data_IF_237379473617
#
_entry.id   IF_237379473617
#
_cell.length_a   1.000
_cell.length_b   1.000
_cell.length_c   1.000
_cell.angle_alpha   90.00
_cell.angle_beta   90.00
_cell.angle_gamma   90.00
#
_symmetry.space_group_name_H-M   'P 1'
#
loop_
_entity.id
_entity.type
_entity.pdbx_description
1 polymer ?
#
# COMPACT_ATOMS: atom_id res chain seq x y z
N UNK A 1 8.39 -1.52 -24.27
CA UNK A 1 7.58 -0.95 -22.97
C UNK A 1 8.65 -0.69 -21.78
N UNK A 2 8.37 0.75 -21.18
CA UNK A 2 9.68 1.28 -20.52
C UNK A 2 8.53 0.96 -18.90
N UNK A 3 9.45 1.14 -17.92
CA UNK A 3 8.68 1.33 -16.43
C UNK A 3 9.92 2.28 -15.86
N UNK A 4 9.66 3.38 -15.31
CA UNK A 4 10.67 4.20 -14.27
C UNK A 4 9.82 4.29 -13.30
N UNK A 5 10.80 4.21 -11.95
CA UNK A 5 10.60 4.38 -10.96
C UNK A 5 10.95 5.78 -10.34
N UNK A 6 10.03 6.46 -9.98
CA UNK A 6 10.57 8.00 -9.71
C UNK A 6 10.58 8.30 -8.23
N UNK A 7 10.22 6.81 -7.51
CA UNK A 7 10.61 6.31 -6.09
C UNK A 7 9.44 7.55 -5.11
N UNK A 8 9.41 7.32 -3.57
CA UNK A 8 8.75 7.89 -3.13
C UNK A 8 9.74 8.49 -1.80
N UNK A 9 10.27 9.47 -2.60
CA UNK A 9 11.30 9.93 -1.51
C UNK A 9 10.69 11.00 -0.44
N UNK A 10 10.77 11.50 0.90
CA UNK A 10 10.37 11.86 1.72
C UNK A 10 9.81 13.47 1.50
N UNK A 11 9.63 14.06 0.21
CA UNK A 11 8.44 15.20 -0.49
C UNK A 11 7.69 14.97 -1.34
N UNK A 12 7.20 13.80 -1.80
CA UNK A 12 6.51 12.90 -2.91
C UNK A 12 5.68 11.78 -2.50
N UNK A 13 4.52 12.36 -2.00
CA UNK A 13 3.55 11.57 -1.35
C UNK A 13 2.75 11.09 -2.14
N UNK A 14 3.11 9.45 -3.06
CA UNK A 14 2.71 8.74 -3.87
C UNK A 14 3.50 8.03 -4.72
N UNK A 15 3.35 6.67 -5.16
CA UNK A 15 4.37 5.83 -6.04
C UNK A 15 3.92 6.32 -7.48
N UNK A 16 4.96 6.97 -7.18
CA UNK A 16 5.30 7.77 -8.85
C UNK A 16 5.65 6.56 -9.98
N UNK A 17 5.08 6.12 -10.95
CA UNK A 17 5.51 4.75 -11.35
C UNK A 17 5.52 5.86 -12.76
N UNK A 18 6.23 5.81 -13.48
CA UNK A 18 5.44 5.87 -15.01
C UNK A 18 5.87 5.22 -16.24
N UNK A 19 4.91 4.51 -16.80
CA UNK A 19 4.82 3.48 -18.02
C UNK A 19 4.84 4.16 -19.49
N UNK A 20 5.46 3.75 -20.07
CA UNK A 20 5.77 4.30 -21.59
C UNK A 20 5.49 2.94 -22.52
N UNK A 21 4.40 3.31 -22.85
CA UNK A 21 3.83 1.92 -23.85
C UNK A 21 3.36 2.28 -24.97
N UNK A 22 3.37 1.81 -26.22
CA UNK A 22 2.55 2.09 -27.29
C UNK A 22 2.23 3.70 -27.80
N UNK A 23 3.30 4.56 -26.96
CA UNK A 23 3.59 6.23 -27.59
C UNK A 23 2.48 6.85 -26.42
N UNK A 24 2.17 6.02 -25.61
CA UNK A 24 1.31 6.54 -24.30
C UNK A 24 2.09 6.56 -23.48
N UNK A 25 1.94 7.58 -22.48
CA UNK A 25 2.55 7.87 -21.09
C UNK A 25 1.45 7.89 -19.81
N UNK A 26 1.36 7.07 -19.02
CA UNK A 26 0.55 6.70 -17.72
C UNK A 26 1.56 6.54 -16.61
N UNK A 27 0.99 7.78 -15.92
CA UNK A 27 1.34 7.81 -14.50
C UNK A 27 0.27 6.95 -13.44
N UNK A 28 1.10 5.75 -12.94
CA UNK A 28 0.36 5.17 -11.86
C UNK A 28 0.64 5.60 -10.50
N UNK A 29 -0.56 5.72 -9.47
CA UNK A 29 -0.62 6.39 -8.10
C UNK A 29 -1.46 7.64 -7.87
N UNK A 30 -2.24 7.71 -9.26
CA UNK A 30 -3.90 8.52 -8.71
C UNK A 30 -3.76 9.93 -7.85
N UNK A 31 -2.15 10.67 -8.17
CA UNK A 31 -1.94 11.70 -7.66
C UNK A 31 -2.21 13.16 -8.37
N UNK A 32 -3.59 13.62 -8.42
CA UNK A 32 -3.99 15.14 -9.37
C UNK A 32 -2.86 16.06 -9.07
N UNK A 33 -1.96 16.29 -8.53
CA UNK A 33 -0.52 17.07 -8.13
C UNK A 33 0.68 16.85 -7.67
N UNK A 34 1.49 16.60 -8.31
CA UNK A 34 2.88 15.99 -7.63
C UNK A 34 3.73 17.15 -7.72
N UNK A 35 4.84 16.88 -6.36
CA UNK A 35 5.84 17.38 -5.97
C UNK A 35 6.82 17.14 -6.51
N UNK A 36 7.69 17.84 -7.35
CA UNK A 36 8.86 17.21 -8.47
C UNK A 36 10.08 18.58 -8.26
N UNK A 37 11.03 18.25 -7.69
CA UNK A 37 12.01 19.28 -7.56
C UNK A 37 12.05 20.88 -6.94
N UNK A 38 10.98 20.70 -6.29
CA UNK A 38 10.63 22.02 -5.79
C UNK A 38 8.99 22.42 -5.98
N UNK A 39 9.03 22.12 -6.91
CA UNK A 39 7.69 22.66 -7.55
C UNK A 39 6.58 21.85 -7.89
N UNK A 40 5.38 22.46 -7.80
CA UNK A 40 4.15 21.86 -7.60
C UNK A 40 3.12 21.30 -8.87
N UNK A 41 3.54 20.23 -9.75
CA UNK A 41 2.76 19.84 -11.20
C UNK A 41 1.98 19.55 -11.38
N UNK A 42 0.48 20.37 -12.09
CA UNK A 42 -0.71 19.36 -11.53
C UNK A 42 -0.45 18.15 -13.15
N UNK A 43 -1.38 17.22 -12.46
CA UNK A 43 -0.93 16.19 -14.08
C UNK A 43 -2.62 16.55 -14.52
N UNK A 44 -2.06 16.53 -15.55
CA UNK A 44 -3.47 16.67 -16.66
C UNK A 44 -3.54 15.82 -17.64
N UNK A 45 -2.79 14.52 -17.56
CA UNK A 45 -3.04 13.00 -18.21
C UNK A 45 -3.89 12.33 -17.62
N UNK A 46 -4.91 11.33 -18.11
CA UNK A 46 -5.75 10.21 -17.48
C UNK A 46 -5.03 9.77 -16.73
N UNK A 47 -5.49 9.30 -15.77
CA UNK A 47 -4.77 8.68 -14.77
C UNK A 47 -5.39 7.20 -14.68
N UNK A 48 -4.30 6.34 -14.36
CA UNK A 48 -4.80 4.70 -14.86
C UNK A 48 -4.13 3.81 -13.60
N UNK A 49 -5.03 3.66 -12.27
CA UNK A 49 -4.27 2.84 -11.17
C UNK A 49 -3.98 1.80 -12.01
N UNK A 50 -3.10 1.18 -12.10
CA UNK A 50 -2.76 -0.43 -12.66
C UNK A 50 -2.49 -1.07 -10.72
N UNK A 51 -3.29 -1.08 -9.98
CA UNK A 51 -3.83 -1.93 -9.12
C UNK A 51 -2.84 -3.21 -9.24
N UNK A 52 -1.99 -3.92 -9.37
CA UNK A 52 -1.15 -5.11 -9.27
C UNK A 52 0.39 -5.33 -9.44
N UNK A 53 0.74 -4.34 -9.04
CA UNK A 53 2.46 -4.41 -9.13
C UNK A 53 3.02 -4.58 -7.54
N UNK A 54 1.74 -4.67 -6.89
CA UNK A 54 2.01 -5.00 -5.28
C UNK A 54 2.58 -6.77 -4.89
N UNK A 55 3.67 -6.97 -5.09
CA UNK A 55 3.83 -8.36 -4.28
C UNK A 55 3.19 -8.80 -3.32
N UNK A 56 2.29 -7.79 -2.68
CA UNK A 56 1.84 -7.96 -0.89
C UNK A 56 0.12 -8.26 -1.89
N UNK A 57 -0.26 -9.54 -0.56
CA UNK A 57 -1.49 -9.98 -1.09
C UNK A 57 -2.49 -8.27 -0.80
N UNK A 58 -3.73 -8.67 -1.49
CA UNK A 58 -4.60 -7.72 -0.99
C UNK A 58 -5.19 -7.75 0.44
N UNK A 59 -6.17 -7.01 0.27
CA UNK A 59 -7.49 -7.18 1.89
C UNK A 59 -8.05 -8.52 2.12
N UNK A 60 -8.48 -8.81 0.96
CA UNK A 60 -9.87 -9.83 0.71
C UNK A 60 -8.57 -11.35 0.93
N UNK A 61 -7.50 -11.21 -0.23
CA UNK A 61 -6.82 -12.50 0.08
C UNK A 61 -6.02 -12.87 1.44
N UNK A 62 -6.26 -11.97 2.31
CA UNK A 62 -5.14 -11.90 3.64
C UNK A 62 -6.54 -12.47 4.75
N UNK A 63 -7.61 -11.77 4.16
CA UNK A 63 -9.06 -12.12 5.19
C UNK A 63 -9.73 -13.58 5.04
N UNK A 64 -9.00 -14.37 3.94
CA UNK A 64 -9.15 -15.71 3.29
C UNK A 64 -8.60 -16.38 3.63
N UNK A 65 -7.54 -16.12 3.59
CA UNK A 65 -6.11 -16.79 4.90
C UNK A 65 -6.45 -17.27 5.93
N UNK A 66 -6.82 -15.99 6.18
CA UNK A 66 -6.53 -15.59 8.11
C UNK A 66 -7.98 -16.96 8.73
N UNK A 67 -8.68 -16.87 7.48
CA UNK A 67 -10.02 -17.68 8.33
C UNK A 67 -10.24 -18.74 7.90
N UNK A 68 -9.09 -19.39 7.23
CA UNK A 68 -8.72 -20.94 6.68
C UNK A 68 -7.85 -21.32 7.68
N UNK A 69 -7.29 -20.47 8.54
CA UNK A 69 -6.13 -20.72 9.20
C UNK A 69 -6.60 -20.92 11.15
N UNK A 70 -7.96 -20.05 11.10
CA UNK A 70 -8.28 -20.07 12.68
C UNK A 70 -7.50 -20.27 13.58
N UNK A 71 -6.43 -18.86 13.38
CA UNK A 71 -5.44 -18.66 14.40
C UNK A 71 -6.27 -18.11 15.97
N UNK A 72 -5.43 -18.87 17.19
CA UNK A 72 -6.43 -18.23 18.15
C UNK A 72 -5.81 -16.60 18.51
N UNK A 73 -4.88 -16.77 18.10
CA UNK A 73 -3.99 -14.71 18.56
C UNK A 73 -2.94 -14.78 16.63
N UNK A 74 -3.45 -13.20 16.58
CA UNK A 74 -2.95 -12.53 15.16
C UNK A 74 -2.12 -11.05 16.06
N UNK A 75 -0.98 -11.14 15.19
CA UNK A 75 -0.20 -10.30 15.62
C UNK A 75 0.17 -9.47 14.65
N UNK A 76 -0.36 -7.90 14.40
CA UNK A 76 -0.30 -7.35 13.21
C UNK A 76 0.88 -6.47 13.34
N UNK A 77 1.91 -6.43 12.22
CA UNK A 77 2.98 -5.60 12.59
C UNK A 77 2.77 -5.18 10.82
N UNK A 78 3.94 -4.59 10.75
CA UNK A 78 4.53 -3.69 9.69
C UNK A 78 3.28 -3.00 8.05
N UNK A 79 3.13 -1.75 8.70
CA UNK A 79 1.81 -1.36 8.03
C UNK A 79 1.83 -0.05 9.05
N UNK A 80 0.95 0.73 7.73
CA UNK A 80 0.60 1.93 8.75
C UNK A 80 -0.34 2.46 9.30
N UNK A 81 -0.61 2.84 10.69
CA UNK A 81 -1.12 3.02 11.56
C UNK A 81 -3.25 2.39 11.55
N UNK A 82 -3.41 2.95 10.38
CA UNK A 82 -4.46 3.53 9.60
C UNK A 82 -4.96 2.04 9.13
N UNK A 83 -4.21 1.53 8.43
CA UNK A 83 -4.78 0.37 7.87
C UNK A 83 -4.67 -0.87 8.64
N UNK A 84 -3.37 -1.15 9.26
CA UNK A 84 -3.44 -2.32 10.18
C UNK A 84 -5.13 -1.89 11.47
N UNK A 85 -5.20 -0.82 12.23
CA UNK A 85 -6.19 -0.87 12.66
C UNK A 85 -7.77 -1.66 11.63
N UNK A 86 -7.98 -0.59 10.53
CA UNK A 86 -8.88 -1.23 9.56
C UNK A 86 -8.60 -3.43 9.60
N UNK A 87 -7.98 -2.97 9.27
CA UNK A 87 -7.55 -4.70 9.11
C UNK A 87 -8.04 -5.27 10.08
N UNK A 88 -7.26 -4.77 11.29
CA UNK A 88 -7.88 -5.59 12.54
C UNK A 88 -9.47 -5.96 12.81
N UNK A 89 -10.24 -4.58 12.80
CA UNK A 89 -11.44 -4.84 12.71
C UNK A 89 -12.43 -6.24 11.95
N UNK A 90 -11.51 -6.57 10.87
CA UNK A 90 -12.56 -6.96 10.11
C UNK A 90 -11.54 -8.79 10.17
N UNK A 91 -10.50 -8.91 11.27
CA UNK A 91 -10.34 -10.15 11.66
C UNK A 91 -11.58 -10.68 12.91
N UNK A 92 -12.06 -11.63 12.96
CA UNK A 92 -12.43 -12.35 13.81
C UNK A 92 -12.36 -13.57 14.12
N UNK A 93 -12.57 -13.98 16.01
CA UNK A 93 -12.39 -15.96 16.32
C UNK A 93 -11.12 -15.60 16.64
N UNK A 94 -10.09 -14.33 16.36
CA UNK A 94 -8.89 -14.48 16.84
C UNK A 94 -8.63 -13.21 18.04
N UNK A 95 -7.77 -13.03 19.26
CA UNK A 95 -7.27 -12.17 19.49
C UNK A 95 -6.37 -11.32 18.89
N UNK A 96 -6.41 -10.05 18.72
CA UNK A 96 -5.05 -9.38 17.93
C UNK A 96 -4.80 -8.39 18.83
N UNK A 97 -3.09 -8.33 18.56
CA UNK A 97 -2.28 -7.64 18.91
C UNK A 97 -1.76 -6.92 17.87
N UNK A 98 -1.51 -5.66 18.28
CA UNK A 98 -0.71 -4.15 17.60
C UNK A 98 0.46 -3.61 18.37
N UNK A 99 1.49 -4.55 18.34
CA UNK A 99 2.36 -3.49 18.98
C UNK A 99 3.68 -2.70 18.37
N UNK A 100 3.32 -1.88 19.72
CA UNK A 100 4.94 -0.70 18.84
C UNK A 100 6.16 -0.73 18.81
N UNK A 101 6.79 -0.41 18.35
CA UNK A 101 8.33 -0.36 18.39
C UNK A 101 8.91 0.14 19.88
N UNK A 102 9.27 -1.77 20.17
CA UNK A 102 10.06 -1.50 21.93
C UNK A 102 9.07 -2.69 22.81
N UNK A 103 7.83 -2.55 22.08
CA UNK A 103 6.69 -3.58 22.99
C UNK A 103 7.44 -5.19 23.03
N UNK A 104 7.10 -5.42 23.53
CA UNK A 104 7.59 -7.31 24.06
C UNK A 104 6.20 -8.02 24.23
N UNK A 105 6.18 -8.90 23.72
CA UNK A 105 4.61 -9.88 23.22
C UNK A 105 5.21 -11.22 24.08
N UNK A 106 4.51 -11.38 24.78
CA UNK A 106 4.87 -12.99 25.42
C UNK A 106 3.90 -13.78 24.78
N UNK A 107 4.71 -15.17 23.97
CA UNK A 107 3.28 -15.96 23.10
C UNK A 107 2.72 -17.22 23.72
#
# INVERSE_FOLDING_TARGET
>A
MKLSFYGADRDVTGSCHLLEAQGKRILIGGAERIKLFGDTIQVRVPLHAINGFSAHADRDEWLTWHSARHPARTILVHGEEKALRSFAEHLHGTSVDMPRKGDEIVL
#
